data_IF_669252774003
#
_entry.id   IF_669252774003
#
_cell.length_a   1.000
_cell.length_b   1.000
_cell.length_c   1.000
_cell.angle_alpha   90.00
_cell.angle_beta   90.00
_cell.angle_gamma   90.00
#
_symmetry.space_group_name_H-M   'P 1'
#
loop_
_entity.id
_entity.type
_entity.pdbx_description
1 polymer ?
#
# COMPACT_ATOMS: atom_id res chain seq x y z
N UNK A 1 -16.44 13.92 42.93
CA UNK A 1 -16.37 12.99 44.20
C UNK A 1 -15.39 12.23 44.67
N UNK A 2 -14.67 12.40 45.42
CA UNK A 2 -13.73 11.58 45.76
C UNK A 2 -12.87 10.44 45.43
N UNK A 3 -11.65 11.08 45.21
CA UNK A 3 -10.39 10.18 45.53
C UNK A 3 -10.38 9.87 47.09
N UNK A 4 -10.41 8.29 47.75
CA UNK A 4 -9.88 8.10 48.69
C UNK A 4 -9.38 6.86 48.79
N UNK A 5 -8.79 6.23 49.52
CA UNK A 5 -7.25 6.20 50.20
C UNK A 5 -6.88 4.29 50.45
N UNK A 6 -5.75 4.26 49.85
CA UNK A 6 -4.59 4.32 50.93
C UNK A 6 -4.39 2.96 51.93
N UNK A 7 -3.24 2.37 51.94
CA UNK A 7 -2.19 1.82 52.97
C UNK A 7 -2.49 0.12 53.20
N UNK A 8 -1.99 -0.83 52.76
CA UNK A 8 -0.96 -1.21 53.44
C UNK A 8 -1.13 -2.31 54.94
N UNK A 9 -0.90 -3.43 54.48
CA UNK A 9 -0.46 -4.38 55.68
C UNK A 9 0.48 -5.22 55.73
N UNK A 10 1.66 -5.41 55.74
CA UNK A 10 3.33 -6.04 55.49
C UNK A 10 2.93 -7.19 56.71
N UNK A 11 2.92 -8.30 56.74
CA UNK A 11 3.74 -9.58 57.44
C UNK A 11 4.36 -10.86 56.79
N UNK A 12 5.52 -11.02 56.81
CA UNK A 12 6.13 -12.29 57.07
C UNK A 12 5.94 -13.63 56.85
N UNK A 13 7.21 -14.43 56.02
CA UNK A 13 8.21 -15.35 56.39
C UNK A 13 7.81 -16.45 57.01
N UNK A 14 7.86 -17.59 56.17
CA UNK A 14 9.12 -18.46 56.73
C UNK A 14 9.24 -19.88 55.74
N UNK A 15 10.05 -20.21 54.73
CA UNK A 15 10.98 -21.64 54.66
C UNK A 15 10.05 -23.08 54.15
N UNK A 16 10.03 -23.84 53.60
CA UNK A 16 11.83 -24.05 52.66
C UNK A 16 11.24 -25.23 52.38
N UNK A 17 11.81 -25.61 50.58
CA UNK A 17 11.95 -27.15 50.35
C UNK A 17 12.85 -26.84 49.17
N UNK A 18 14.26 -26.93 49.04
CA UNK A 18 15.26 -27.10 48.21
C UNK A 18 14.59 -28.63 47.45
N UNK A 19 14.89 -28.24 46.16
CA UNK A 19 14.85 -29.95 45.25
C UNK A 19 15.94 -29.58 44.26
N UNK A 20 17.24 -29.64 44.36
CA UNK A 20 17.93 -29.32 42.97
C UNK A 20 17.65 -30.41 42.15
N UNK A 21 17.29 -30.14 40.69
CA UNK A 21 17.22 -30.86 39.78
C UNK A 21 18.09 -29.87 38.46
N UNK A 22 19.68 -30.70 38.54
CA UNK A 22 20.28 -30.54 37.37
C UNK A 22 19.49 -30.32 35.84
N UNK A 23 19.78 -29.44 35.24
CA UNK A 23 19.73 -29.53 33.73
C UNK A 23 19.26 -28.20 33.08
N UNK A 24 20.38 -27.84 32.69
CA UNK A 24 20.98 -26.61 31.40
C UNK A 24 20.58 -25.51 31.31
N UNK A 25 22.02 -24.66 31.15
CA UNK A 25 21.85 -22.78 30.89
C UNK A 25 20.97 -22.17 30.35
N UNK A 26 20.58 -20.79 30.92
CA UNK A 26 19.67 -20.46 30.52
C UNK A 26 19.93 -19.16 29.47
N UNK A 27 18.25 -19.59 28.23
CA UNK A 27 18.16 -18.95 26.94
C UNK A 27 16.89 -18.33 27.26
N UNK A 28 16.52 -17.11 27.95
CA UNK A 28 15.74 -16.33 27.77
C UNK A 28 16.06 -15.27 26.61
N UNK A 29 15.33 -16.64 25.16
CA UNK A 29 15.08 -16.07 24.27
C UNK A 29 13.61 -14.84 24.30
N UNK A 30 14.07 -13.72 24.63
CA UNK A 30 13.65 -12.50 24.55
C UNK A 30 12.87 -12.85 23.21
N UNK A 31 11.90 -12.33 22.58
CA UNK A 31 11.13 -12.71 22.08
C UNK A 31 11.56 -11.23 21.69
N UNK A 32 12.01 -11.34 20.30
CA UNK A 32 12.31 -10.03 19.92
C UNK A 32 11.25 -9.67 19.01
N UNK A 33 10.67 -8.61 19.10
CA UNK A 33 9.13 -7.97 18.39
C UNK A 33 10.14 -7.95 17.26
N UNK A 34 9.36 -8.64 16.24
CA UNK A 34 9.26 -8.90 14.93
C UNK A 34 8.59 -7.52 14.17
N UNK A 35 9.03 -6.82 14.74
CA UNK A 35 8.63 -5.47 14.05
C UNK A 35 9.26 -4.81 12.39
N UNK A 36 8.84 -5.88 11.69
CA UNK A 36 9.00 -6.04 10.80
C UNK A 36 8.19 -7.10 9.51
N UNK A 37 6.75 -7.23 9.92
CA UNK A 37 5.43 -7.72 9.95
C UNK A 37 4.64 -6.72 9.50
N UNK A 38 5.21 -5.63 8.19
CA UNK A 38 4.46 -4.30 7.67
C UNK A 38 3.23 -5.37 6.93
N UNK A 39 2.10 -5.14 7.38
CA UNK A 39 0.62 -5.58 6.85
C UNK A 39 0.70 -6.46 5.69
N UNK A 40 0.97 -7.32 5.40
CA UNK A 40 0.48 -7.86 4.25
C UNK A 40 -0.76 -8.30 4.23
N UNK A 41 -1.74 -8.30 3.56
CA UNK A 41 -3.33 -8.19 3.55
C UNK A 41 -3.40 -9.16 3.73
N UNK A 42 -4.62 -9.44 4.64
CA UNK A 42 -4.88 -10.48 5.98
C UNK A 42 -5.86 -11.27 4.71
N UNK A 43 -6.55 -10.66 3.64
CA UNK A 43 -8.06 -11.66 2.97
C UNK A 43 -7.67 -10.86 1.97
N UNK A 44 -8.64 -11.42 0.57
CA UNK A 44 -8.62 -10.96 -0.25
C UNK A 44 -9.25 -9.66 -0.88
N UNK A 45 -10.21 -9.46 0.44
CA UNK A 45 -10.94 -8.28 0.54
C UNK A 45 -9.47 -7.16 0.76
N UNK A 46 -9.08 -6.98 1.86
CA UNK A 46 -7.63 -6.26 1.83
C UNK A 46 -6.99 -6.27 1.30
N UNK A 47 -6.36 -6.93 0.48
CA UNK A 47 -5.73 -7.15 -0.74
C UNK A 47 -6.20 -6.07 -2.17
N UNK A 48 -7.39 -6.40 -2.23
CA UNK A 48 -7.96 -5.59 -3.13
C UNK A 48 -8.43 -4.13 -2.78
N UNK A 49 -8.76 -4.07 -1.44
CA UNK A 49 -8.33 -2.47 -0.56
C UNK A 49 -7.50 -1.70 -0.96
N UNK A 50 -6.34 -2.42 -0.46
CA UNK A 50 -4.81 -1.97 -0.40
C UNK A 50 -4.19 -2.00 -1.60
N UNK A 51 -4.96 -1.93 -2.65
CA UNK A 51 -4.53 -1.24 -4.13
C UNK A 51 -5.46 -0.54 -4.93
N UNK A 52 -6.62 -0.43 -4.22
CA UNK A 52 -7.49 0.89 -4.45
C UNK A 52 -6.56 2.06 -3.77
N UNK A 53 -6.34 1.75 -2.57
CA UNK A 53 -5.72 2.71 -1.34
C UNK A 53 -4.47 3.22 -2.21
N UNK A 54 -4.02 2.66 -2.76
CA UNK A 54 -2.52 2.86 -3.41
C UNK A 54 -2.60 3.55 -4.20
N UNK A 55 -3.86 3.53 -5.77
CA UNK A 55 -4.16 4.04 -6.48
C UNK A 55 -4.75 5.70 -5.72
N UNK A 56 -5.24 6.26 -4.82
CA UNK A 56 -6.30 6.96 -4.25
C UNK A 56 -4.56 8.18 -3.87
N UNK A 57 -3.45 7.09 -3.08
CA UNK A 57 -2.39 7.97 -2.77
C UNK A 57 -1.51 8.67 -3.98
N UNK A 58 -1.57 7.64 -5.51
CA UNK A 58 -0.70 8.23 -6.36
C UNK A 58 -1.12 9.24 -6.78
N UNK A 59 -3.02 9.23 -6.95
CA UNK A 59 -3.72 10.45 -7.59
C UNK A 59 -3.88 11.83 -6.52
N UNK A 60 -3.75 11.95 -5.23
CA UNK A 60 -3.06 12.79 -4.19
C UNK A 60 -1.65 13.23 -4.31
N UNK A 61 -0.76 12.49 -4.40
CA UNK A 61 0.66 12.78 -4.75
C UNK A 61 0.89 13.12 -6.01
N UNK A 62 0.31 12.87 -7.03
CA UNK A 62 0.40 13.21 -8.45
C UNK A 62 -0.25 14.71 -8.97
N UNK A 63 -1.52 15.66 -8.03
CA UNK A 63 -2.13 16.12 -7.73
C UNK A 63 -1.43 17.54 -7.32
N UNK A 64 -0.78 16.67 -5.68
CA UNK A 64 0.38 17.72 -4.92
C UNK A 64 1.33 18.51 -5.16
N UNK A 65 2.20 17.36 -6.50
CA UNK A 65 3.36 17.91 -7.49
C UNK A 65 2.92 18.53 -8.30
N UNK A 66 2.07 18.70 -8.68
CA UNK A 66 1.45 19.60 -9.78
C UNK A 66 0.87 20.65 -9.66
N UNK A 67 0.54 20.53 -8.38
CA UNK A 67 -0.78 21.94 -8.19
C UNK A 67 -0.44 23.55 -8.33
N UNK A 68 0.97 23.56 -8.57
CA UNK A 68 1.22 24.97 -8.89
C UNK A 68 1.53 25.13 -10.36
N UNK A 69 1.26 24.00 -10.93
CA UNK A 69 1.78 24.25 -12.62
C UNK A 69 3.06 24.38 -13.10
N UNK A 70 4.29 24.03 -12.34
CA UNK A 70 5.24 24.24 -12.54
C UNK A 70 5.54 23.89 -14.19
N UNK A 71 6.70 24.55 -14.69
CA UNK A 71 7.38 23.88 -15.75
C UNK A 71 7.46 22.79 -16.03
N UNK A 72 7.16 21.95 -16.92
CA UNK A 72 7.08 20.87 -17.71
C UNK A 72 8.14 20.00 -17.56
N UNK A 73 9.61 21.24 -17.61
CA UNK A 73 11.21 20.49 -17.83
C UNK A 73 11.41 19.97 -16.09
N UNK A 74 10.70 20.35 -15.29
CA UNK A 74 11.06 20.78 -13.61
C UNK A 74 10.51 19.59 -13.06
N UNK A 75 9.02 18.70 -13.71
CA UNK A 75 8.67 17.86 -13.11
C UNK A 75 8.53 16.68 -13.99
N UNK A 76 8.58 16.58 -15.47
CA UNK A 76 8.74 15.54 -15.98
C UNK A 76 9.20 13.72 -15.56
N UNK A 77 10.38 13.95 -15.18
CA UNK A 77 11.39 12.68 -14.32
C UNK A 77 10.38 12.98 -12.97
N UNK A 78 10.08 13.80 -12.42
CA UNK A 78 8.95 13.47 -11.11
C UNK A 78 7.99 12.44 -10.97
N UNK A 79 7.27 12.91 -11.86
CA UNK A 79 5.77 12.18 -12.51
C UNK A 79 6.15 11.02 -13.09
N UNK A 80 7.50 10.85 -13.45
CA UNK A 80 7.65 9.26 -14.13
C UNK A 80 8.00 8.40 -13.36
N UNK A 81 9.07 9.17 -12.33
CA UNK A 81 9.74 8.27 -10.75
C UNK A 81 8.42 7.86 -9.80
N UNK A 82 7.63 9.06 -9.52
CA UNK A 82 6.07 8.74 -9.12
C UNK A 82 5.50 7.50 -9.53
N UNK A 83 4.82 6.97 -10.83
CA UNK A 83 4.18 6.40 -11.06
C UNK A 83 5.47 4.96 -10.96
N UNK A 84 6.58 4.68 -11.35
CA UNK A 84 7.01 3.46 -11.17
C UNK A 84 7.35 3.13 -10.19
N UNK A 85 6.73 4.22 -8.83
CA UNK A 85 7.15 3.95 -7.52
C UNK A 85 5.97 3.39 -7.49
N UNK A 86 5.06 3.84 -7.35
CA UNK A 86 3.58 3.00 -7.34
C UNK A 86 3.13 1.84 -8.51
N UNK A 87 3.64 1.67 -9.69
CA UNK A 87 3.88 0.40 -10.20
C UNK A 87 4.10 -0.69 -9.68
N UNK A 88 5.53 -0.43 -8.91
CA UNK A 88 6.36 -1.85 -8.45
C UNK A 88 5.20 -1.94 -6.99
N UNK A 89 4.66 -1.13 -6.40
CA UNK A 89 3.43 -1.52 -5.35
C UNK A 89 2.66 -2.47 -5.38
N UNK A 90 1.85 -2.14 -6.25
CA UNK A 90 0.89 -2.60 -7.40
C UNK A 90 1.33 -3.74 -8.02
N UNK A 91 2.44 -3.91 -8.67
CA UNK A 91 2.86 -5.46 -9.04
C UNK A 91 2.56 -6.06 -7.85
N UNK A 92 3.95 -5.73 -6.72
CA UNK A 92 4.01 -6.59 -5.13
C UNK A 92 2.20 -7.35 -5.06
N UNK A 93 1.09 -6.16 -4.96
CA UNK A 93 0.10 -6.99 -4.61
C UNK A 93 -0.23 -7.79 -5.97
N UNK A 94 -0.30 -6.83 -6.76
CA UNK A 94 -0.96 -7.95 -7.99
C UNK A 94 -0.20 -9.96 -8.25
N UNK A 95 1.23 -9.80 -7.66
CA UNK A 95 2.11 -10.77 -7.46
C UNK A 95 1.15 -11.96 -6.39
N UNK A 96 1.00 -11.39 -5.50
CA UNK A 96 -0.45 -12.13 -4.28
C UNK A 96 -1.76 -12.02 -4.68
N UNK A 97 -2.12 -11.17 -5.11
CA UNK A 97 -3.57 -12.00 -6.15
C UNK A 97 -3.47 -13.48 -7.34
N UNK A 98 -2.04 -12.97 -7.98
CA UNK A 98 -2.28 -14.15 -8.88
C UNK A 98 -1.63 -15.55 -8.15
N UNK A 99 -1.41 -15.37 -6.47
CA UNK A 99 -1.69 -16.56 -5.67
C UNK A 99 -2.93 -16.95 -5.25
N UNK A 100 -3.81 -16.27 -5.31
CA UNK A 100 -4.99 -16.55 -4.98
C UNK A 100 -5.82 -17.85 -6.22
N UNK A 101 -6.82 -18.50 -5.15
CA UNK A 101 -7.74 -19.31 -6.04
C UNK A 101 -8.89 -18.27 -7.20
N UNK A 102 -9.69 -18.59 -7.86
CA UNK A 102 -10.66 -17.56 -8.75
C UNK A 102 -11.32 -17.13 -8.08
N UNK A 103 -12.41 -17.55 -6.90
CA UNK A 103 -13.18 -16.65 -6.22
C UNK A 103 -12.54 -15.52 -5.41
N UNK A 104 -11.35 -15.52 -5.20
CA UNK A 104 -10.71 -15.30 -3.95
C UNK A 104 -10.05 -13.86 -4.72
N UNK A 105 -9.30 -14.07 -6.13
CA UNK A 105 -8.77 -13.22 -6.75
C UNK A 105 -10.24 -12.50 -7.89
N UNK A 106 -11.70 -12.81 -7.81
CA UNK A 106 -12.75 -11.90 -8.08
C UNK A 106 -13.10 -11.10 -6.81
N UNK A 107 -12.90 -11.75 -5.37
CA UNK A 107 -13.19 -10.46 -4.17
C UNK A 107 -12.33 -9.67 -4.29
N UNK A 108 -10.70 -9.44 -4.97
CA UNK A 108 -9.89 -8.92 -4.57
C UNK A 108 -10.33 -7.53 -5.86
N UNK A 109 -10.79 -8.10 -6.81
CA UNK A 109 -10.77 -7.27 -8.16
C UNK A 109 -11.93 -6.65 -7.87
N UNK A 110 -13.15 -7.09 -7.86
CA UNK A 110 -14.34 -5.76 -6.94
C UNK A 110 -14.00 -4.96 -5.70
N UNK A 111 -13.31 -5.26 -4.86
CA UNK A 111 -12.65 -4.44 -4.12
C UNK A 111 -11.96 -2.94 -4.35
N UNK A 112 -11.16 -3.55 -5.79
CA UNK A 112 -10.08 -2.70 -6.49
C UNK A 112 -11.47 -1.53 -6.95
N UNK A 113 -12.56 -1.69 -7.43
CA UNK A 113 -13.24 -1.55 -8.16
C UNK A 113 -14.11 -0.59 -7.35
N UNK A 114 -14.74 -1.21 -6.69
CA UNK A 114 -15.47 -0.01 -5.36
C UNK A 114 -14.61 0.65 -5.00
N UNK A 115 -13.17 0.85 -5.22
CA UNK A 115 -12.34 1.65 -4.29
C UNK A 115 -12.30 3.25 -5.27
N UNK A 116 -11.57 2.47 -6.78
CA UNK A 116 -11.49 3.36 -7.33
C UNK A 116 -12.97 4.45 -7.88
N UNK A 117 -13.82 3.71 -7.21
CA UNK A 117 -15.15 4.41 -7.59
C UNK A 117 -15.54 5.89 -6.19
N UNK A 118 -15.15 5.31 -5.35
CA UNK A 118 -14.34 6.12 -4.19
C UNK A 118 -13.27 6.82 -4.13
N UNK A 119 -12.62 7.06 -4.74
CA UNK A 119 -11.32 7.50 -4.98
C UNK A 119 -11.54 8.91 -6.50
N UNK A 120 -12.47 8.43 -7.05
CA UNK A 120 -12.84 9.34 -8.16
C UNK A 120 -13.87 11.34 -7.50
N UNK A 121 -13.56 11.15 -6.36
CA UNK A 121 -14.25 12.39 -5.28
C UNK A 121 -13.10 13.77 -6.08
N UNK A 122 -13.36 14.54 -4.84
CA UNK A 122 -13.16 15.68 -5.28
C UNK A 122 -11.47 15.97 -6.22
N UNK A 123 -10.69 15.18 -5.67
CA UNK A 123 -9.39 14.77 -6.62
C UNK A 123 -9.28 14.81 -7.85
N UNK A 124 -10.59 14.31 -8.74
CA UNK A 124 -10.39 14.19 -9.85
C UNK A 124 -10.70 15.21 -10.48
N UNK A 125 -11.15 16.48 -10.07
CA UNK A 125 -11.24 17.38 -10.93
C UNK A 125 -9.93 18.04 -10.65
N UNK A 126 -9.37 18.35 -9.79
CA UNK A 126 -8.28 19.01 -9.64
C UNK A 126 -7.04 18.22 -10.55
N UNK A 127 -7.15 17.07 -10.39
CA UNK A 127 -6.52 16.89 -11.88
C UNK A 127 -6.82 16.77 -13.04
N UNK A 128 -8.12 16.95 -13.16
CA UNK A 128 -8.32 16.95 -14.54
C UNK A 128 -8.36 18.02 -15.30
N UNK A 129 -8.22 19.13 -14.16
CA UNK A 129 -7.45 20.67 -14.53
C UNK A 129 -6.18 20.36 -14.74
N UNK A 130 -5.35 20.01 -13.96
CA UNK A 130 -3.74 19.70 -14.11
C UNK A 130 -3.83 19.21 -15.39
N UNK A 131 -4.49 17.71 -15.66
CA UNK A 131 -3.64 17.52 -17.35
C UNK A 131 -4.16 18.10 -18.60
N UNK A 132 -5.25 18.98 -18.77
CA UNK A 132 -5.90 20.12 -19.43
C UNK A 132 -4.87 20.95 -19.56
N UNK A 133 -4.09 22.00 -18.57
CA UNK A 133 -3.26 22.88 -18.49
C UNK A 133 -1.78 22.14 -18.74
N UNK A 134 -1.32 20.96 -18.87
CA UNK A 134 -0.21 20.59 -19.54
C UNK A 134 -0.79 20.11 -21.38
N UNK A 135 -2.06 19.33 -21.28
CA UNK A 135 -2.36 19.48 -22.51
C UNK A 135 -1.87 20.09 -23.90
N UNK A 136 -2.19 21.84 -23.38
CA UNK A 136 -1.14 22.62 -24.16
C UNK A 136 0.03 22.69 -24.62
N UNK A 137 0.65 22.78 -23.07
CA UNK A 137 2.24 23.13 -23.04
C UNK A 137 3.44 22.05 -23.12
N UNK A 138 2.82 20.70 -22.81
CA UNK A 138 3.09 19.31 -23.24
C UNK A 138 2.72 18.14 -23.32
N UNK A 139 2.56 17.76 -24.53
CA UNK A 139 1.71 16.64 -24.55
C UNK A 139 2.21 15.30 -24.51
N UNK A 140 3.55 15.16 -24.06
CA UNK A 140 3.83 13.98 -23.54
C UNK A 140 3.82 13.99 -22.11
N UNK A 141 4.12 15.01 -20.90
CA UNK A 141 3.74 15.22 -20.02
C UNK A 141 2.60 14.87 -19.62
N UNK A 142 1.41 15.40 -20.41
CA UNK A 142 -0.17 15.02 -19.99
C UNK A 142 -0.40 13.84 -20.23
N UNK A 143 0.28 13.30 -21.27
CA UNK A 143 -0.19 12.04 -21.45
C UNK A 143 0.69 10.79 -20.72
N UNK A 144 1.67 11.33 -19.83
CA UNK A 144 2.33 11.00 -18.69
C UNK A 144 1.38 10.81 -17.64
N UNK A 145 0.73 11.77 -17.20
CA UNK A 145 -0.24 12.42 -16.25
C UNK A 145 -1.59 11.56 -16.39
N UNK A 146 -1.99 11.61 -17.75
CA UNK A 146 -3.17 10.67 -18.49
C UNK A 146 -2.95 9.05 -17.87
N UNK A 147 -1.68 8.93 -17.92
CA UNK A 147 -1.49 7.47 -17.35
C UNK A 147 -2.04 6.57 -15.83
N UNK A 148 -1.81 8.07 -15.28
CA UNK A 148 -2.20 7.43 -13.53
C UNK A 148 -3.87 6.87 -13.58
N UNK A 149 -4.42 7.20 -14.74
CA UNK A 149 -5.58 6.46 -14.74
C UNK A 149 -6.02 4.72 -14.74
N UNK A 150 -4.62 4.54 -15.26
CA UNK A 150 -4.81 2.89 -15.74
C UNK A 150 -3.83 2.07 -14.34
N UNK A 151 -3.29 2.86 -13.62
CA UNK A 151 -2.54 1.84 -12.05
C UNK A 151 -2.77 0.78 -11.89
N UNK A 152 -4.27 0.46 -11.65
CA UNK A 152 -5.05 -0.54 -10.81
C UNK A 152 -4.71 -1.82 -11.64
N UNK A 153 -4.31 -1.04 -12.96
CA UNK A 153 -3.94 -2.63 -13.55
C UNK A 153 -2.62 -3.35 -13.78
N UNK A 154 -1.88 -2.89 -13.03
CA UNK A 154 -0.78 -3.24 -12.51
C UNK A 154 -1.01 -4.42 -11.77
N UNK A 155 -1.92 -4.01 -10.95
CA UNK A 155 -2.54 -4.97 -10.13
C UNK A 155 -3.23 -6.57 -10.81
N UNK A 156 -3.90 -6.19 -12.04
CA UNK A 156 -4.57 -7.18 -12.16
C UNK A 156 -3.75 -7.77 -13.60
N UNK A 157 -2.82 -8.71 -13.54
CA UNK A 157 -1.64 -9.11 -14.42
C UNK A 157 -2.49 -9.81 -15.91
N UNK A 158 -3.93 -10.13 -15.60
CA UNK A 158 -4.30 -10.43 -16.94
C UNK A 158 -4.95 -9.43 -18.07
N UNK A 159 -5.31 -8.20 -17.35
CA UNK A 159 -5.45 -7.07 -17.96
C UNK A 159 -4.31 -6.38 -18.35
N UNK A 160 -3.27 -6.08 -17.87
CA UNK A 160 -2.36 -5.65 -18.17
C UNK A 160 -1.39 -6.47 -19.29
N UNK A 161 -1.62 -7.70 -19.42
CA UNK A 161 -1.09 -8.48 -20.45
C UNK A 161 -2.05 -8.25 -22.05
N UNK A 162 -3.20 -8.30 -21.95
CA UNK A 162 -4.00 -7.92 -22.53
C UNK A 162 -4.41 -6.48 -23.15
N UNK A 163 -3.71 -5.45 -22.12
CA UNK A 163 -3.59 -4.25 -22.96
C UNK A 163 -2.27 -3.42 -23.17
N UNK A 164 -0.95 -4.00 -22.85
CA UNK A 164 0.30 -3.81 -22.71
C UNK A 164 1.19 -5.25 -22.25
N UNK A 165 1.29 -5.83 -23.59
CA UNK A 165 1.93 -6.77 -23.49
C UNK A 165 3.33 -6.62 -23.49
N UNK A 166 3.68 -5.80 -23.54
CA UNK A 166 5.23 -5.49 -23.55
C UNK A 166 5.80 -4.78 -21.98
N UNK A 167 4.96 -3.94 -21.81
CA UNK A 167 4.76 -3.45 -20.19
C UNK A 167 4.82 -4.83 -19.30
N UNK A 168 3.98 -5.60 -19.27
CA UNK A 168 3.87 -7.19 -18.36
C UNK A 168 5.36 -7.80 -18.50
N UNK A 169 5.97 -8.17 -19.77
CA UNK A 169 7.39 -8.12 -19.88
C UNK A 169 8.26 -7.86 -19.09
N UNK A 170 7.76 -6.20 -19.66
CA UNK A 170 9.26 -5.32 -18.94
C UNK A 170 9.09 -5.26 -17.30
N UNK A 171 8.22 -5.86 -16.30
CA UNK A 171 8.00 -6.68 -15.37
C UNK A 171 7.83 -8.12 -14.99
N UNK A 172 8.42 -8.62 -16.01
CA UNK A 172 8.34 -9.96 -15.86
C UNK A 172 7.38 -10.47 -14.75
N UNK A 173 5.98 -10.86 -15.48
CA UNK A 173 4.82 -10.81 -15.40
C UNK A 173 4.54 -11.81 -17.09
N UNK A 174 4.55 -13.20 -16.89
CA UNK A 174 4.23 -14.29 -18.23
C UNK A 174 2.72 -14.65 -17.99
#
# INVERSE_FOLDING_TARGET
MNRKMCLTLMTLVLAAVVMIGCGGPPATKTAANDASALDQPRSPADLGNAAADLYGQAMSELVALLKDKPAPAAVKDKVVQLKEAYVQKLVSLGRQREALGAADRATADMRVSLGLERAAGPSFQAYSDIQQHYMSLDNELANQIASFNILTQYFNFDLLKKQSAAEAQRLGIQ
#
